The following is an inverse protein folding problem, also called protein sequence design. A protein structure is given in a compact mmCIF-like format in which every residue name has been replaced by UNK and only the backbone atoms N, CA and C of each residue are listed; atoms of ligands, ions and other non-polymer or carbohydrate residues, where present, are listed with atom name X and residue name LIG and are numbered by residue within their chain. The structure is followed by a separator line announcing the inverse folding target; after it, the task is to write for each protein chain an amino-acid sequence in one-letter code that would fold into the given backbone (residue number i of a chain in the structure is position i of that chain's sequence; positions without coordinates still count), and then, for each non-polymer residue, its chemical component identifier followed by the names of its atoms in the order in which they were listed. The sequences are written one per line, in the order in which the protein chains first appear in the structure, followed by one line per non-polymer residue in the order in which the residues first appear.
data_IF_748745199496
#
_entry.id   IF_748745199496
#
_cell.length_a   1.000
_cell.length_b   1.000
_cell.length_c   1.000
_cell.angle_alpha   90.00
_cell.angle_beta   90.00
_cell.angle_gamma   90.00
#
_symmetry.space_group_name_H-M   'P 1'
#
loop_
_entity.id
_entity.type
_entity.pdbx_description
1 polymer ?
#
# COMPACT_ATOMS: atom_id res chain seq x y z
N UNK A 1 -20.26 77.10 -21.43
CA UNK A 1 -19.49 75.34 -21.90
C UNK A 1 -19.29 74.80 -20.85
N UNK A 2 -20.37 73.82 -20.34
CA UNK A 2 -19.97 72.64 -19.66
C UNK A 2 -19.76 71.38 -19.70
N UNK A 3 -18.43 71.38 -19.44
CA UNK A 3 -17.36 69.94 -19.89
C UNK A 3 -17.52 68.91 -18.86
N UNK A 4 -18.64 67.90 -19.24
CA UNK A 4 -18.82 66.87 -18.06
C UNK A 4 -17.67 65.86 -18.42
N UNK A 5 -16.89 65.41 -17.16
CA UNK A 5 -15.68 64.84 -17.16
C UNK A 5 -16.46 63.31 -16.98
N UNK A 6 -16.38 62.34 -17.82
CA UNK A 6 -16.99 60.90 -17.62
C UNK A 6 -15.89 60.27 -17.11
N UNK A 7 -15.71 59.80 -15.72
CA UNK A 7 -14.71 58.93 -15.12
C UNK A 7 -15.58 57.43 -15.66
N UNK A 8 -14.53 56.34 -16.11
CA UNK A 8 -14.54 55.54 -16.38
C UNK A 8 -14.07 54.81 -15.31
N UNK A 9 -14.44 53.92 -14.68
CA UNK A 9 -14.14 52.79 -13.76
C UNK A 9 -14.20 51.94 -14.17
N UNK A 10 -12.81 51.02 -14.47
CA UNK A 10 -12.18 49.60 -14.93
C UNK A 10 -12.20 49.30 -13.79
N UNK A 11 -13.07 48.47 -13.57
CA UNK A 11 -12.85 47.61 -12.62
C UNK A 11 -11.80 46.01 -13.08
N UNK A 12 -11.05 46.00 -12.34
CA UNK A 12 -10.05 44.96 -12.48
C UNK A 12 -10.47 43.57 -11.18
N UNK A 13 -11.23 42.41 -12.27
CA UNK A 13 -11.59 41.53 -11.93
C UNK A 13 -10.51 40.68 -11.56
N UNK A 14 -9.81 41.18 -10.45
CA UNK A 14 -8.31 39.75 -10.25
C UNK A 14 -9.60 38.45 -10.04
N UNK A 15 -9.65 37.63 -10.79
CA UNK A 15 -10.43 36.06 -10.88
C UNK A 15 -8.83 35.28 -10.42
N UNK A 16 -10.07 34.52 -8.98
CA UNK A 16 -8.80 33.81 -8.39
C UNK A 16 -8.74 32.32 -9.28
N UNK A 17 -7.47 32.19 -9.77
CA UNK A 17 -7.54 30.60 -10.46
C UNK A 17 -7.01 29.93 -9.60
N UNK A 18 -7.61 29.13 -8.21
CA UNK A 18 -7.01 28.87 -7.34
C UNK A 18 -7.37 27.18 -7.45
N UNK A 19 -8.55 26.82 -8.66
CA UNK A 19 -8.65 25.53 -8.60
C UNK A 19 -8.58 24.40 -9.44
N UNK A 20 -7.69 24.89 -10.58
CA UNK A 20 -6.97 23.71 -11.71
C UNK A 20 -5.89 23.67 -11.35
N UNK A 21 -4.81 23.72 -10.18
CA UNK A 21 -3.57 22.88 -9.72
C UNK A 21 -4.01 22.00 -8.86
N UNK A 22 -5.25 22.15 -7.83
CA UNK A 22 -6.19 20.71 -7.37
C UNK A 22 -6.31 19.85 -8.20
N UNK A 23 -7.03 20.18 -8.81
CA UNK A 23 -7.93 19.66 -9.86
C UNK A 23 -7.22 18.38 -10.21
N UNK A 24 -5.85 19.23 -11.31
CA UNK A 24 -5.01 18.23 -11.90
C UNK A 24 -3.93 17.45 -11.19
N UNK A 25 -3.74 17.79 -9.68
CA UNK A 25 -2.99 17.42 -9.22
C UNK A 25 -3.85 15.68 -8.26
N UNK A 26 -5.42 16.02 -8.45
CA UNK A 26 -6.38 15.09 -8.12
C UNK A 26 -6.60 14.09 -9.14
N UNK A 27 -6.90 14.20 -9.95
CA UNK A 27 -6.67 13.16 -11.61
C UNK A 27 -5.50 12.75 -11.60
N UNK A 28 -4.11 13.10 -11.61
CA UNK A 28 -3.34 12.30 -11.83
C UNK A 28 -3.04 11.21 -10.91
N UNK A 29 -3.47 11.83 -9.52
CA UNK A 29 -3.37 10.59 -8.32
C UNK A 29 -4.64 9.44 -8.66
N UNK A 30 -5.70 10.04 -9.12
CA UNK A 30 -6.38 8.56 -9.57
C UNK A 30 -5.82 7.84 -10.80
N UNK A 31 -5.27 8.29 -11.75
CA UNK A 31 -4.68 7.52 -12.91
C UNK A 31 -3.56 6.72 -12.14
N UNK A 32 -2.81 7.48 -11.56
CA UNK A 32 -1.14 6.57 -11.06
C UNK A 32 -2.03 5.44 -10.07
N UNK A 33 -2.90 5.40 -9.13
CA UNK A 33 -3.46 4.48 -8.61
C UNK A 33 -3.96 3.48 -9.63
N UNK A 34 -5.12 3.82 -10.43
CA UNK A 34 -5.36 2.68 -11.96
C UNK A 34 -4.04 2.49 -12.30
N UNK A 35 -3.33 2.52 -12.47
CA UNK A 35 -1.96 2.21 -13.23
C UNK A 35 -1.16 1.10 -12.26
N UNK A 36 -1.30 1.52 -10.77
CA UNK A 36 -0.44 0.56 -9.87
C UNK A 36 -1.32 -0.31 -9.46
N UNK A 37 -2.67 -0.19 -9.18
CA UNK A 37 -3.61 -0.99 -8.98
C UNK A 37 -3.52 -2.45 -9.08
N UNK A 38 -2.69 -3.11 -10.98
CA UNK A 38 -3.05 -4.52 -10.92
C UNK A 38 -1.72 -4.76 -10.67
N UNK A 39 -0.39 -3.75 -10.03
CA UNK A 39 0.52 -5.12 -9.13
C UNK A 39 -0.09 -5.61 -7.74
N UNK A 40 -1.09 -4.46 -7.15
CA UNK A 40 -1.40 -5.48 -5.76
C UNK A 40 -2.08 -7.09 -6.18
N UNK A 41 -2.96 -6.56 -7.03
CA UNK A 41 -3.56 -7.69 -7.68
C UNK A 41 -2.79 -9.09 -8.46
N UNK A 42 -1.73 -9.01 -8.82
CA UNK A 42 -0.80 -9.97 -9.12
C UNK A 42 -0.05 -10.53 -7.92
N UNK A 43 -0.01 -9.41 -7.06
CA UNK A 43 0.81 -9.64 -5.64
C UNK A 43 -0.06 -10.65 -4.98
N UNK A 44 -1.21 -10.27 -4.79
CA UNK A 44 -2.43 -11.74 -3.64
C UNK A 44 -2.43 -12.46 -4.68
N UNK A 45 -2.30 -12.45 -5.93
CA UNK A 45 -2.50 -14.02 -6.57
C UNK A 45 -0.97 -14.93 -6.69
N UNK A 46 0.28 -14.34 -6.45
CA UNK A 46 1.19 -14.78 -6.28
C UNK A 46 1.49 -15.37 -5.01
N UNK A 47 0.74 -14.62 -3.83
CA UNK A 47 0.59 -15.11 -2.28
C UNK A 47 -0.19 -16.06 -2.29
N UNK A 48 -1.42 -16.47 -2.83
CA UNK A 48 -2.57 -17.43 -2.68
C UNK A 48 -1.64 -18.82 -3.50
N UNK A 49 -1.11 -18.43 -4.47
CA UNK A 49 -0.03 -19.55 -5.32
C UNK A 49 1.13 -19.88 -4.87
N UNK A 50 1.33 -19.42 -3.66
CA UNK A 50 2.68 -20.09 -2.84
C UNK A 50 3.58 -19.58 -3.60
N UNK A 51 3.60 -18.84 -4.93
CA UNK A 51 4.87 -18.68 -5.40
C UNK A 51 5.77 -17.23 -5.41
N UNK A 52 6.85 -17.93 -4.87
CA UNK A 52 7.92 -17.03 -4.55
C UNK A 52 8.74 -15.91 -5.38
N UNK A 53 8.80 -16.53 -6.98
CA UNK A 53 9.47 -15.88 -7.63
C UNK A 53 8.44 -15.16 -8.36
N UNK A 54 7.32 -15.53 -8.28
CA UNK A 54 6.04 -14.71 -8.41
C UNK A 54 5.84 -13.03 -7.88
N UNK A 55 5.95 -13.58 -6.58
CA UNK A 55 6.53 -12.48 -5.68
C UNK A 55 7.48 -11.75 -6.25
N UNK A 56 8.56 -12.58 -6.14
CA UNK A 56 9.86 -11.41 -6.12
C UNK A 56 9.96 -10.80 -7.11
N UNK A 57 9.49 -11.21 -8.70
CA UNK A 57 8.79 -10.87 -10.05
C UNK A 57 8.46 -9.26 -9.88
N UNK A 58 7.75 -8.94 -8.86
CA UNK A 58 6.91 -7.60 -9.38
C UNK A 58 7.49 -6.53 -8.29
N UNK A 59 9.16 -7.02 -7.76
CA UNK A 59 10.30 -5.75 -6.77
C UNK A 59 10.82 -5.63 -8.12
N UNK A 60 11.80 -4.46 -7.93
CA UNK A 60 13.01 -4.13 -8.79
C UNK A 60 14.09 -4.74 -7.57
N UNK A 61 15.44 -5.12 -8.73
CA UNK A 61 16.55 -5.52 -8.49
C UNK A 61 16.96 -4.98 -7.39
N UNK A 62 16.91 -3.98 -7.10
CA UNK A 62 17.55 -3.28 -6.02
C UNK A 62 16.66 -3.35 -4.76
N UNK A 63 15.60 -3.39 -4.72
CA UNK A 63 14.41 -3.66 -4.06
C UNK A 63 15.04 -3.52 -2.15
N UNK A 64 14.13 -2.94 -1.24
CA UNK A 64 14.45 -2.92 -0.31
C UNK A 64 13.02 -3.36 0.55
N UNK A 65 12.61 -4.27 1.25
CA UNK A 65 11.82 -5.23 2.01
C UNK A 65 11.95 -4.68 3.47
N UNK A 66 11.34 -4.20 4.50
CA UNK A 66 11.33 -4.16 5.96
C UNK A 66 10.16 -4.61 6.52
N UNK A 67 10.64 -5.72 7.19
CA UNK A 67 9.95 -7.00 7.98
C UNK A 67 10.32 -6.85 9.16
N UNK A 68 9.33 -7.00 10.56
CA UNK A 68 9.45 -7.71 11.68
C UNK A 68 10.50 -8.03 11.90
N UNK A 69 11.57 -8.85 11.47
CA UNK A 69 12.40 -9.30 11.65
C UNK A 69 14.16 -8.71 11.05
N UNK A 70 13.37 -7.86 10.13
CA UNK A 70 14.32 -7.31 9.61
C UNK A 70 14.56 -6.44 8.25
N UNK A 71 15.87 -5.97 7.45
CA UNK A 71 15.68 -5.58 6.21
C UNK A 71 16.16 -6.32 5.29
N UNK A 72 15.54 -6.55 4.27
CA UNK A 72 16.14 -7.56 3.38
C UNK A 72 16.02 -6.78 1.99
N UNK A 73 17.29 -7.14 1.83
CA UNK A 73 17.44 -6.10 0.09
C UNK A 73 17.95 -6.35 -0.87
N UNK A 74 17.47 -6.60 -2.17
CA UNK A 74 17.73 -7.08 -3.42
C UNK A 74 16.47 -8.36 -3.36
N UNK A 75 15.70 -8.30 -5.67
CA UNK A 75 14.77 -9.10 -5.22
C UNK A 75 14.64 -10.91 -5.43
N UNK A 76 16.00 -10.87 -5.23
CA UNK A 76 17.03 -12.38 -4.75
C UNK A 76 16.73 -13.18 -3.31
N UNK A 77 16.95 -11.78 -2.56
CA UNK A 77 17.20 -12.27 -0.93
C UNK A 77 15.31 -11.94 -0.72
N UNK A 78 14.51 -11.42 -1.07
CA UNK A 78 13.41 -11.69 -1.17
C UNK A 78 12.89 -12.90 -1.45
N UNK A 79 12.71 -13.17 -2.70
CA UNK A 79 12.16 -14.82 -3.02
C UNK A 79 12.71 -15.50 -2.42
N UNK A 80 13.78 -15.68 -1.94
CA UNK A 80 14.03 -16.41 -0.95
C UNK A 80 13.34 -16.05 0.39
N UNK A 81 13.59 -15.04 0.93
CA UNK A 81 12.57 -15.31 2.15
C UNK A 81 10.83 -15.41 2.21
N UNK A 82 10.38 -14.95 0.70
CA UNK A 82 9.03 -15.74 0.34
C UNK A 82 9.32 -17.57 0.52
N UNK A 83 9.74 -17.81 -0.23
CA UNK A 83 10.23 -19.41 -0.36
C UNK A 83 10.09 -19.79 1.30
N UNK A 84 11.20 -19.51 1.85
CA UNK A 84 10.66 -19.73 3.75
C UNK A 84 9.35 -19.65 4.16
N UNK A 85 8.71 -18.65 4.16
CA UNK A 85 7.15 -18.29 4.48
C UNK A 85 6.59 -19.07 4.10
N UNK A 86 6.22 -19.61 2.90
CA UNK A 86 5.70 -20.57 1.80
C UNK A 86 6.35 -21.90 2.84
N UNK A 87 7.18 -22.34 3.40
CA UNK A 87 7.41 -23.52 3.94
C UNK A 87 7.12 -23.80 5.24
N UNK A 88 7.00 -23.07 5.67
CA UNK A 88 6.68 -22.65 7.12
C UNK A 88 4.96 -23.15 7.26
N UNK A 89 3.96 -22.22 6.15
CA UNK A 89 2.76 -22.32 6.10
C UNK A 89 2.26 -22.08 4.68
N UNK A 90 1.61 -22.99 4.37
CA UNK A 90 0.20 -22.30 2.81
C UNK A 90 -0.22 -21.53 3.39
N UNK A 91 -0.09 -20.21 2.28
CA UNK A 91 -0.70 -19.56 2.30
C UNK A 91 -2.05 -19.00 1.33
N UNK A 92 -3.20 -19.27 1.78
CA UNK A 92 -4.41 -18.72 1.12
C UNK A 92 -5.28 -17.33 1.69
N UNK A 93 -6.11 -16.82 0.84
CA UNK A 93 -7.08 -15.69 1.17
C UNK A 93 -6.17 -14.61 1.56
N UNK A 94 -4.64 -14.62 0.68
CA UNK A 94 -4.02 -13.47 0.68
C UNK A 94 -4.82 -12.27 0.22
N UNK A 95 -5.00 -10.79 0.92
CA UNK A 95 -6.18 -10.01 0.42
C UNK A 95 -4.74 -8.58 0.76
N UNK A 96 -5.09 -7.72 -0.57
CA UNK A 96 -4.26 -6.45 -0.08
C UNK A 96 -5.52 -5.34 -0.40
N UNK A 97 -5.38 -4.50 0.63
CA UNK A 97 -6.31 -3.25 0.29
C UNK A 97 -5.32 -1.94 0.46
N UNK A 98 -6.02 -0.68 -0.13
CA UNK A 98 -5.65 0.36 -0.12
C UNK A 98 -5.97 1.33 0.88
N UNK A 99 -5.26 2.18 1.32
CA UNK A 99 -5.99 3.09 1.99
C UNK A 99 -5.97 4.61 0.98
N UNK A 100 -6.88 5.34 0.92
CA UNK A 100 -7.11 6.22 -0.14
C UNK A 100 -6.73 7.63 0.41
N UNK A 101 -6.49 7.48 1.51
CA UNK A 101 -5.65 9.02 2.19
C UNK A 101 -4.72 8.81 2.32
N UNK A 102 -3.84 7.62 1.80
CA UNK A 102 -2.68 7.62 1.55
C UNK A 102 -1.72 7.97 0.56
N UNK A 103 -2.05 8.14 -0.14
CA UNK A 103 -1.48 8.60 -1.66
C UNK A 103 -0.70 9.38 -1.96
N UNK A 104 -0.04 9.45 -1.99
CA UNK A 104 1.16 10.07 -2.64
C UNK A 104 1.82 10.48 -4.22
N UNK A 105 1.79 10.97 -4.65
CA UNK A 105 3.08 11.08 -5.86
C UNK A 105 4.24 12.03 -5.08
N UNK A 106 5.56 11.08 -5.11
CA UNK A 106 6.73 11.68 -4.86
C UNK A 106 7.94 12.13 -5.91
N UNK A 107 8.02 13.38 -6.21
CA UNK A 107 8.70 14.11 -7.07
C UNK A 107 8.06 13.53 -8.60
N UNK A 108 8.40 12.58 -9.34
CA UNK A 108 7.81 12.79 -10.42
C UNK A 108 6.62 11.55 -10.91
N UNK A 109 5.82 11.76 -11.66
CA UNK A 109 5.01 10.54 -12.15
C UNK A 109 5.42 9.61 -12.50
N UNK A 110 6.89 9.06 -11.84
CA UNK A 110 6.97 7.59 -11.97
C UNK A 110 7.21 6.92 -10.78
N UNK A 111 6.85 7.56 -9.55
CA UNK A 111 7.28 7.01 -8.43
C UNK A 111 5.97 7.29 -7.33
N UNK A 112 4.94 5.93 -6.89
CA UNK A 112 3.93 6.16 -6.19
C UNK A 112 4.18 5.34 -4.70
N UNK A 113 3.72 6.60 -3.38
CA UNK A 113 4.01 5.73 -2.41
C UNK A 113 2.21 6.03 -2.46
N UNK A 114 2.33 4.24 -1.43
CA UNK A 114 0.93 3.63 -1.00
C UNK A 114 0.97 2.96 0.41
N UNK A 115 -0.32 2.83 1.51
CA UNK A 115 -0.08 2.59 2.04
C UNK A 115 -1.56 1.60 2.19
N UNK A 116 -1.46 0.64 3.37
CA UNK A 116 -3.38 -0.02 3.60
C UNK A 116 -3.27 -1.04 4.53
N UNK A 117 -3.95 -1.63 4.47
CA UNK A 117 -3.83 -3.05 5.10
C UNK A 117 -4.02 -4.37 4.28
N UNK A 118 -3.29 -5.48 4.94
CA UNK A 118 -3.20 -6.93 4.45
C UNK A 118 -3.95 -7.74 5.24
N UNK A 119 -3.80 -9.24 4.97
CA UNK A 119 -4.33 -10.10 5.87
C UNK A 119 -4.32 -11.57 4.65
N UNK A 120 -3.89 -12.54 5.47
CA UNK A 120 -3.89 -13.75 5.07
C UNK A 120 -4.07 -14.70 5.93
N UNK A 121 -4.66 -15.96 5.01
CA UNK A 121 -4.51 -17.17 6.27
C UNK A 121 -3.67 -17.93 5.83
N UNK A 122 -2.83 -18.52 6.81
CA UNK A 122 -1.51 -19.36 6.72
C UNK A 122 -1.94 -20.85 7.54
N UNK A 123 -1.83 -22.11 6.75
CA UNK A 123 -2.11 -23.52 7.43
C UNK A 123 -0.51 -23.91 8.18
N UNK A 124 -0.88 -23.25 9.59
CA UNK A 124 0.03 -23.67 10.58
C UNK A 124 -0.26 -25.20 10.66
N UNK A 125 0.99 -26.24 10.63
CA UNK A 125 0.54 -27.44 11.87
C UNK A 125 -0.83 -27.91 11.14
N UNK A 126 -1.29 -27.92 10.42
CA UNK A 126 -2.63 -28.21 9.88
C UNK A 126 -3.88 -27.42 10.16
N UNK A 127 -3.67 -26.27 10.82
CA UNK A 127 -4.47 -25.84 11.25
C UNK A 127 -4.28 -23.80 10.76
N UNK A 128 -5.73 -23.87 10.08
CA UNK A 128 -5.63 -22.08 9.45
C UNK A 128 -5.57 -21.08 10.49
N UNK A 129 -4.67 -20.52 10.47
CA UNK A 129 -4.50 -19.33 11.16
C UNK A 129 -4.30 -17.73 10.21
N UNK A 130 -5.02 -16.78 11.17
CA UNK A 130 -5.77 -15.70 10.12
C UNK A 130 -4.74 -14.69 10.96
N UNK A 131 -3.36 -13.83 9.76
CA UNK A 131 -2.75 -12.79 9.89
C UNK A 131 -2.93 -12.02 9.09
N UNK A 132 -2.89 -10.30 9.77
CA UNK A 132 -2.84 -9.09 9.64
C UNK A 132 -2.04 -8.38 9.72
N UNK A 133 -2.40 -7.23 9.44
CA UNK A 133 -1.12 -5.79 9.48
C UNK A 133 -1.56 -4.80 8.68
N UNK A 134 -0.55 -4.10 8.54
CA UNK A 134 -0.64 -2.48 7.68
C UNK A 134 0.94 -2.90 7.09
N UNK A 135 0.44 -2.44 5.82
CA UNK A 135 1.68 -2.12 4.80
C UNK A 135 1.80 -0.76 4.12
N UNK A 136 3.42 -0.68 3.61
CA UNK A 136 3.27 0.74 3.34
C UNK A 136 4.33 0.62 1.92
N UNK A 137 4.46 1.13 0.81
CA UNK A 137 4.98 0.82 -0.58
C UNK A 137 5.37 1.87 -1.28
N UNK A 138 6.58 2.10 -1.75
CA UNK A 138 6.71 2.53 -2.93
C UNK A 138 7.43 1.98 -4.30
N UNK A 139 5.93 2.74 -5.17
CA UNK A 139 5.59 1.84 -6.67
C UNK A 139 6.95 2.61 -7.58
N UNK A 140 7.71 1.83 -8.46
CA UNK A 140 8.83 3.10 -9.42
C UNK A 140 8.01 2.45 -11.35
N UNK A 141 7.99 3.04 -11.50
CA UNK A 141 7.84 3.01 -13.14
C UNK A 141 9.03 3.03 -13.81
N UNK A 142 8.94 1.61 -14.42
CA UNK A 142 10.69 1.72 -15.61
C UNK A 142 9.81 0.87 -16.69
N UNK A 143 10.83 0.85 -17.60
CA UNK A 143 10.80 -0.08 -19.21
C UNK A 143 9.90 -0.80 -18.78
N UNK A 144 9.81 -1.58 -18.28
CA UNK A 144 9.28 -2.80 -17.50
C UNK A 144 7.81 -2.61 -16.97
N UNK A 145 7.36 -1.27 -16.32
CA UNK A 145 6.21 -0.96 -15.93
C UNK A 145 5.78 -0.85 -14.49
N UNK A 146 5.33 -1.22 -13.82
CA UNK A 146 5.20 -0.58 -12.27
C UNK A 146 6.06 -2.06 -11.26
N UNK A 147 6.92 -1.13 -10.49
CA UNK A 147 7.43 -2.33 -9.57
C UNK A 147 7.53 -2.11 -8.53
N UNK A 148 7.40 -2.66 -7.03
CA UNK A 148 7.91 -2.76 -5.77
C UNK A 148 9.30 -2.27 -5.69
N UNK A 149 9.49 -0.78 -5.19
CA UNK A 149 10.66 -0.37 -5.30
C UNK A 149 11.53 -0.63 -3.39
N UNK A 150 10.14 -0.17 -2.67
CA UNK A 150 10.53 -0.25 -1.16
C UNK A 150 9.26 -0.69 -0.88
N UNK A 151 9.31 -1.33 0.06
CA UNK A 151 7.95 -1.65 1.15
C UNK A 151 8.61 -2.14 2.50
N UNK A 152 7.27 -1.88 3.01
CA UNK A 152 7.24 -2.22 4.94
C UNK A 152 6.12 -2.64 5.22
N UNK A 153 6.10 -3.76 5.84
CA UNK A 153 4.24 -4.37 6.76
C UNK A 153 5.04 -4.23 8.38
N UNK A 154 4.16 -4.22 9.04
CA UNK A 154 3.80 -4.86 10.54
C UNK A 154 2.69 -6.22 10.50
N UNK A 155 2.73 -6.67 11.19
CA UNK A 155 1.78 -8.09 11.75
C UNK A 155 1.09 -6.82 12.63
N UNK A 156 -0.37 -6.82 13.11
CA UNK A 156 -1.21 -6.92 13.84
C UNK A 156 -1.18 -8.11 15.06
N UNK A 157 -0.89 -7.54 16.36
CA UNK A 157 -0.92 -8.57 17.32
C UNK A 157 -2.33 -8.92 17.70
N UNK A 158 -2.51 -10.31 17.41
CA UNK A 158 -3.95 -11.17 18.03
C UNK A 158 -4.31 -10.70 19.22
N UNK A 159 -5.58 -10.14 19.21
CA UNK A 159 -5.96 -9.68 20.60
C UNK A 159 -5.87 -10.53 21.91
N UNK A 160 -5.42 -10.05 22.68
CA UNK A 160 -5.34 -10.50 24.12
C UNK A 160 -6.35 -11.85 24.49
N UNK A 161 -6.16 -12.89 24.62
CA UNK A 161 -7.61 -14.06 24.89
C UNK A 161 -7.82 -13.57 26.29
N UNK A 162 -9.05 -13.29 26.06
CA UNK A 162 -9.79 -12.60 27.27
C UNK A 162 -10.26 -13.71 28.16
N UNK A 163 -9.53 -13.48 29.38
CA UNK A 163 -8.66 -15.03 30.73
C UNK A 163 -10.22 -15.20 30.57
N UNK A 164 -10.79 -16.74 30.33
CA UNK A 164 -11.71 -17.00 30.81
C UNK A 164 -12.21 -17.18 32.53
N UNK A 165 -13.71 -16.75 32.28
CA UNK A 165 -13.43 -16.40 34.04
C UNK A 165 -13.85 -17.41 34.84
N UNK A 166 -12.43 -17.31 36.05
CA UNK A 166 -12.10 -18.08 36.90
C UNK A 166 -13.59 -18.91 37.42
N UNK A 167 -14.25 -19.31 37.31
CA UNK A 167 -15.66 -20.61 38.33
C UNK A 167 -14.83 -20.38 39.69
N UNK A 168 -15.10 -20.31 40.74
CA UNK A 168 -15.08 -20.03 41.79
C UNK A 168 -15.85 -20.95 41.88
N UNK A 169 -15.22 -22.11 43.01
CA UNK A 169 -15.79 -23.48 43.62
C UNK A 169 -16.92 -22.51 44.92
N UNK A 170 -17.85 -22.79 44.77
CA UNK A 170 -18.92 -22.66 45.52
C UNK A 170 -18.48 -23.51 46.80
N UNK A 171 -17.81 -22.90 48.06
CA UNK A 171 -18.06 -24.00 49.37
C UNK A 171 -19.39 -24.35 49.62
N UNK A 172 -19.68 -25.28 49.81
CA UNK A 172 -20.67 -26.14 50.54
C UNK A 172 -20.29 -26.21 52.21
#
# INVERSE_FOLDING_TARGET
MKIRLVVALVGLAIGFTAPAFAQQKETLDAQAVKKADPLAGKYDEAQNSNDAAAVAALYTEDAVWVTPEGTIVGREAIEKQYAEYFKFGRHSNHTTTFDPASYQITGTTDTVTFSGGWSVTVEVQGKPQEFKGRWLAIYTRGSDGWKIWKSAFNQTPAPAATPSPTTTPSSQ
#
